data_IF_298248703138
#
_entry.id   IF_298248703138
#
_cell.length_a   1.000
_cell.length_b   1.000
_cell.length_c   1.000
_cell.angle_alpha   90.00
_cell.angle_beta   90.00
_cell.angle_gamma   90.00
#
_symmetry.space_group_name_H-M   'P 1'
#
loop_
_entity.id
_entity.type
_entity.pdbx_description
1 polymer ?
#
# COMPACT_ATOMS: atom_id res chain seq x y z
N UNK A 1 9.71 10.15 -17.42
CA UNK A 1 8.40 10.38 -16.85
C UNK A 1 9.03 11.67 -15.52
N UNK A 2 9.87 11.71 -15.50
CA UNK A 2 9.92 12.85 -14.09
C UNK A 2 10.07 13.76 -15.10
N UNK A 3 10.15 14.61 -16.44
CA UNK A 3 9.73 15.54 -16.88
C UNK A 3 8.43 15.75 -16.96
N UNK A 4 7.43 15.36 -17.12
CA UNK A 4 6.25 15.18 -16.92
C UNK A 4 5.47 15.90 -15.85
N UNK A 5 5.74 14.69 -15.43
CA UNK A 5 5.02 15.31 -13.54
C UNK A 5 5.11 16.71 -12.98
N UNK A 6 6.91 16.97 -13.57
CA UNK A 6 6.72 18.41 -13.14
C UNK A 6 6.11 19.65 -14.06
N UNK A 7 5.51 19.12 -15.35
CA UNK A 7 5.69 20.27 -16.24
C UNK A 7 3.87 20.10 -15.61
N UNK A 8 3.15 19.31 -15.31
CA UNK A 8 2.01 18.77 -15.18
C UNK A 8 1.53 19.72 -13.91
N UNK A 9 2.55 19.75 -12.80
CA UNK A 9 2.52 20.51 -11.44
C UNK A 9 2.74 21.90 -12.07
N UNK A 10 3.24 22.80 -12.77
CA UNK A 10 3.62 23.61 -13.25
C UNK A 10 2.63 24.53 -13.90
N UNK A 11 2.00 23.59 -14.71
CA UNK A 11 0.68 23.55 -15.34
C UNK A 11 -0.70 24.16 -14.58
N UNK A 12 -1.09 23.30 -13.01
CA UNK A 12 -1.69 23.41 -12.30
C UNK A 12 -1.51 24.30 -11.20
N UNK A 13 -0.40 25.64 -11.05
CA UNK A 13 0.07 26.29 -10.85
C UNK A 13 0.04 27.04 -11.59
N UNK A 14 0.10 27.68 -12.74
CA UNK A 14 -0.85 28.57 -13.68
C UNK A 14 -2.31 28.69 -13.65
N UNK A 15 -2.70 27.59 -13.30
CA UNK A 15 -3.88 27.96 -12.52
C UNK A 15 -4.59 28.07 -11.34
N UNK A 16 -3.39 28.53 -10.34
CA UNK A 16 -3.45 29.21 -9.39
C UNK A 16 -4.05 28.51 -8.18
N UNK A 17 -3.27 27.10 -8.10
CA UNK A 17 -3.49 26.07 -7.46
C UNK A 17 -2.33 25.84 -6.71
N UNK A 18 -2.03 25.62 -5.68
CA UNK A 18 -1.28 25.30 -4.77
C UNK A 18 -0.68 23.71 -4.57
N UNK A 19 -0.08 23.46 -5.97
CA UNK A 19 0.31 22.50 -5.96
C UNK A 19 2.25 22.39 -5.90
N UNK A 20 2.67 21.73 -5.09
CA UNK A 20 4.32 21.22 -4.96
C UNK A 20 4.52 20.11 -5.87
N UNK A 21 5.60 19.82 -6.40
CA UNK A 21 6.48 18.28 -6.93
C UNK A 21 7.45 18.08 -6.61
N UNK A 22 7.50 16.58 -5.88
CA UNK A 22 8.40 15.85 -5.04
C UNK A 22 8.82 14.91 -6.07
N UNK A 23 9.94 14.38 -6.07
CA UNK A 23 10.33 12.85 -6.92
C UNK A 23 10.31 12.08 -5.59
N UNK A 24 9.41 11.22 -5.99
CA UNK A 24 8.89 9.97 -4.87
C UNK A 24 9.51 8.35 -6.01
N UNK A 25 10.19 7.56 -5.50
CA UNK A 25 9.94 5.91 -5.63
C UNK A 25 10.08 5.13 -4.51
N UNK A 26 8.56 4.94 -4.12
CA UNK A 26 8.49 4.31 -2.73
C UNK A 26 8.89 2.47 -2.77
N UNK A 27 9.58 2.50 -4.06
CA UNK A 27 10.57 1.06 -4.02
C UNK A 27 12.03 1.49 -3.25
N UNK A 28 12.45 2.71 -3.54
CA UNK A 28 13.80 3.22 -2.74
C UNK A 28 14.28 3.74 -1.42
N UNK A 29 14.27 3.49 -0.21
CA UNK A 29 14.53 3.56 0.58
C UNK A 29 14.86 5.19 0.75
N UNK A 30 16.47 5.24 -0.11
CA UNK A 30 16.79 6.69 -0.14
C UNK A 30 16.11 7.62 -0.31
N UNK A 31 14.99 7.56 -2.03
CA UNK A 31 13.99 8.46 -2.34
C UNK A 31 12.92 8.84 -0.85
N UNK A 32 12.73 7.41 -0.41
CA UNK A 32 11.57 7.89 0.58
C UNK A 32 12.18 8.59 1.68
N UNK A 33 12.72 8.48 2.15
CA UNK A 33 13.86 8.87 3.12
C UNK A 33 13.82 10.63 3.04
N UNK A 34 14.59 10.66 1.53
CA UNK A 34 14.58 12.22 0.62
C UNK A 34 13.46 12.93 1.34
N UNK A 35 12.12 12.40 0.56
CA UNK A 35 10.93 12.95 0.65
C UNK A 35 10.24 13.02 1.80
N UNK A 36 10.72 12.17 2.54
CA UNK A 36 9.82 12.83 4.36
C UNK A 36 10.71 14.08 4.80
N UNK A 37 12.02 13.91 4.45
CA UNK A 37 13.26 15.05 4.86
C UNK A 37 12.15 16.31 4.46
N UNK A 38 11.75 16.76 2.93
CA UNK A 38 11.33 17.63 2.10
C UNK A 38 10.18 17.58 2.94
N UNK A 39 9.60 16.76 3.09
CA UNK A 39 8.15 17.32 3.94
C UNK A 39 8.25 17.94 5.20
N UNK A 40 8.89 17.11 5.98
CA UNK A 40 9.18 18.00 7.48
C UNK A 40 9.76 19.48 6.87
N UNK A 41 10.87 19.28 6.25
CA UNK A 41 11.35 20.87 5.80
C UNK A 41 10.63 22.01 5.54
N UNK A 42 9.93 21.31 4.16
CA UNK A 42 9.09 22.54 3.28
C UNK A 42 7.86 22.91 4.06
N UNK A 43 6.90 22.26 4.90
CA UNK A 43 5.48 22.19 5.28
C UNK A 43 5.65 22.14 6.79
N UNK A 44 6.73 21.34 7.59
CA UNK A 44 6.47 21.28 9.31
C UNK A 44 6.06 19.93 9.23
N UNK A 45 5.36 19.01 8.31
CA UNK A 45 4.50 17.86 8.83
C UNK A 45 3.69 17.88 7.46
N UNK A 46 2.63 17.05 7.48
CA UNK A 46 1.33 16.43 7.12
C UNK A 46 0.18 16.20 7.47
N UNK A 47 -0.69 16.52 7.03
CA UNK A 47 -2.49 15.70 7.41
C UNK A 47 -2.88 14.93 6.83
N UNK A 48 -2.07 14.62 5.74
CA UNK A 48 -3.12 13.69 4.50
C UNK A 48 -1.90 12.97 3.90
N UNK A 49 -1.97 11.66 3.69
CA UNK A 49 -1.06 10.45 2.98
C UNK A 49 -1.91 9.91 2.34
N UNK A 50 -1.91 9.60 0.92
CA UNK A 50 -3.04 9.05 -0.45
C UNK A 50 -1.76 8.02 -0.65
N UNK A 51 -1.66 6.61 -0.34
CA UNK A 51 -0.43 5.40 -0.80
C UNK A 51 -1.39 5.59 -2.33
N UNK A 52 -1.12 5.74 -3.68
CA UNK A 52 -2.05 5.06 -4.85
C UNK A 52 -1.20 4.70 -5.48
N UNK A 53 0.38 4.70 -5.32
CA UNK A 53 1.52 4.36 -6.39
C UNK A 53 1.00 2.50 -6.37
N UNK A 54 1.00 1.79 -7.08
CA UNK A 54 1.32 0.31 -7.46
C UNK A 54 1.16 0.22 -8.96
N UNK A 55 1.49 -1.61 -8.58
CA UNK A 55 1.73 -1.95 -10.59
C UNK A 55 1.00 -3.10 -9.91
N UNK A 56 0.92 -3.76 -11.47
CA UNK A 56 0.25 -5.32 -11.93
C UNK A 56 1.29 -5.33 -13.45
N UNK A 57 1.57 -6.72 -13.22
CA UNK A 57 2.52 -6.86 -14.42
C UNK A 57 2.17 -8.38 -15.23
N UNK A 58 1.79 -9.26 -14.19
CA UNK A 58 1.20 -10.45 -14.88
C UNK A 58 -0.42 -10.70 -15.40
N UNK A 59 -0.22 -11.40 -16.59
CA UNK A 59 -1.56 -12.48 -17.19
C UNK A 59 -2.56 -13.09 -16.03
N UNK A 60 -3.20 -12.96 -16.38
CA UNK A 60 -4.16 -14.19 -15.69
C UNK A 60 -3.65 -15.07 -15.63
N UNK A 61 -3.43 -15.55 -15.32
CA UNK A 61 -3.03 -17.24 -15.08
C UNK A 61 -1.55 -17.51 -15.24
N UNK A 62 -0.79 -16.51 -15.07
CA UNK A 62 0.95 -16.76 -15.29
C UNK A 62 1.31 -15.96 -13.98
N UNK A 63 2.28 -16.61 -13.41
CA UNK A 63 3.28 -15.50 -12.58
C UNK A 63 4.78 -15.92 -12.50
N UNK A 64 5.00 -14.75 -12.78
CA UNK A 64 6.86 -14.79 -12.56
C UNK A 64 7.30 -14.54 -11.47
N UNK A 65 8.62 -14.93 -10.69
CA UNK A 65 9.23 -14.58 -9.17
C UNK A 65 9.29 -13.07 -9.60
N UNK A 66 9.97 -12.76 -10.55
CA UNK A 66 10.21 -10.99 -11.09
C UNK A 66 9.69 -10.13 -10.46
N UNK A 67 8.12 -10.27 -11.42
CA UNK A 67 7.04 -9.83 -11.29
C UNK A 67 6.04 -9.91 -9.59
N UNK A 68 6.23 -10.85 -9.35
CA UNK A 68 5.59 -11.42 -8.07
C UNK A 68 6.56 -10.46 -6.77
N UNK A 69 7.87 -10.51 -7.51
CA UNK A 69 8.97 -9.16 -6.12
C UNK A 69 8.40 -8.03 -6.63
N UNK A 70 8.51 -7.64 -7.58
CA UNK A 70 8.05 -6.42 -7.70
C UNK A 70 6.94 -5.95 -7.71
N UNK A 71 6.09 -6.34 -7.89
CA UNK A 71 4.64 -6.31 -7.26
C UNK A 71 4.48 -5.93 -5.51
N UNK A 72 4.78 -7.16 -4.94
CA UNK A 72 5.20 -6.98 -3.54
C UNK A 72 5.92 -6.18 -3.18
N UNK A 73 7.18 -5.66 -3.66
CA UNK A 73 7.96 -4.60 -3.10
C UNK A 73 6.87 -3.03 -3.08
N UNK A 74 6.53 -3.07 -4.27
CA UNK A 74 5.96 -1.59 -4.57
C UNK A 74 4.20 -1.33 -3.99
N UNK A 75 3.67 -2.42 -4.34
CA UNK A 75 2.29 -2.22 -3.49
C UNK A 75 1.87 -3.15 -2.28
N UNK A 76 2.90 -3.39 -1.64
CA UNK A 76 3.07 -3.62 0.29
C UNK A 76 4.06 -2.71 0.64
N UNK A 77 5.33 -3.44 0.00
CA UNK A 77 6.04 -2.82 1.47
C UNK A 77 6.21 -1.27 0.91
N UNK A 78 6.07 -0.81 -0.21
CA UNK A 78 6.40 0.68 -0.56
C UNK A 78 5.45 1.62 0.36
N UNK A 79 4.22 1.02 0.10
CA UNK A 79 3.60 1.58 1.09
C UNK A 79 3.45 2.14 2.85
N UNK A 80 4.35 0.63 3.25
CA UNK A 80 4.32 0.45 4.55
C UNK A 80 5.78 1.02 4.68
N UNK A 81 6.93 1.06 4.11
CA UNK A 81 8.48 2.04 4.27
C UNK A 81 7.82 3.65 4.45
N UNK A 82 6.90 3.73 3.91
CA UNK A 82 6.41 5.31 2.97
C UNK A 82 5.74 6.54 4.44
N UNK A 83 4.69 4.93 4.97
CA UNK A 83 3.98 5.16 6.30
C UNK A 83 4.83 5.32 7.34
N UNK A 84 6.23 4.52 7.84
CA UNK A 84 6.57 4.14 8.44
C UNK A 84 7.38 5.38 8.61
N UNK A 85 8.09 6.03 7.26
CA UNK A 85 9.00 7.42 7.35
C UNK A 85 8.43 8.52 7.41
N UNK A 86 6.91 8.80 7.01
CA UNK A 86 6.30 10.15 7.29
C UNK A 86 5.24 9.86 8.85
N UNK A 87 5.60 8.85 9.68
CA UNK A 87 5.02 8.80 11.02
C UNK A 87 5.23 9.79 11.66
N UNK A 88 6.04 9.69 11.68
CA UNK A 88 6.58 11.10 12.87
C UNK A 88 6.60 12.66 12.33
N UNK A 89 5.67 12.61 11.49
CA UNK A 89 5.85 13.96 10.80
C UNK A 89 3.94 14.74 10.24
N UNK A 90 3.45 13.79 10.50
CA UNK A 90 1.96 13.93 10.82
C UNK A 90 1.75 14.93 11.83
N UNK A 91 1.12 15.52 11.81
CA UNK A 91 -0.12 16.47 12.80
C UNK A 91 -0.89 16.17 13.70
N UNK A 92 -0.80 16.24 14.68
CA UNK A 92 -1.26 15.90 15.66
C UNK A 92 -2.45 16.73 16.26
N UNK A 93 -3.71 17.36 15.63
CA UNK A 93 -4.63 18.16 16.17
C UNK A 93 -5.21 17.63 17.42
N UNK A 94 -6.38 18.40 18.19
CA UNK A 94 -6.98 17.98 19.42
C UNK A 94 -8.35 17.59 18.42
N UNK A 95 -9.03 18.85 17.36
CA UNK A 95 -9.82 18.69 16.73
C UNK A 95 -9.80 17.91 15.59
N UNK A 96 -8.89 17.70 14.96
CA UNK A 96 -8.76 17.24 13.33
C UNK A 96 -7.68 15.83 13.07
N UNK A 97 -8.52 14.83 12.49
CA UNK A 97 -7.57 13.73 12.42
C UNK A 97 -7.06 13.98 10.95
N UNK A 98 -5.10 13.47 11.47
CA UNK A 98 -4.60 13.00 10.37
C UNK A 98 -5.38 11.74 9.82
N UNK A 99 -5.19 11.37 8.37
CA UNK A 99 -5.27 10.69 7.22
C UNK A 99 -4.49 9.79 6.36
N UNK A 100 -4.33 8.54 6.76
CA UNK A 100 -3.73 7.55 5.68
C UNK A 100 -4.78 6.58 5.01
N UNK A 101 -5.10 7.09 3.56
CA UNK A 101 -5.37 6.48 2.36
C UNK A 101 -4.64 5.65 1.62
N UNK A 102 -5.16 4.15 2.14
CA UNK A 102 -4.12 3.56 1.07
C UNK A 102 -5.09 2.53 -0.17
N UNK A 103 -4.68 2.87 -1.22
CA UNK A 103 -5.35 2.39 -2.58
C UNK A 103 -5.64 1.21 -2.67
N UNK A 104 -6.30 0.16 -2.65
CA UNK A 104 -6.76 -1.16 -3.22
C UNK A 104 -7.42 -1.81 -3.85
N UNK A 105 -7.68 -3.04 -3.97
CA UNK A 105 -8.49 -3.39 -4.55
C UNK A 105 -9.63 -4.43 -4.34
N UNK A 106 -10.89 -4.65 -4.55
CA UNK A 106 -11.68 -5.93 -4.53
C UNK A 106 -11.13 -7.09 -4.49
N UNK A 107 -9.96 -7.21 -5.47
CA UNK A 107 -9.14 -8.63 -5.65
C UNK A 107 -8.48 -8.83 -3.82
N UNK A 108 -8.00 -7.74 -3.38
CA UNK A 108 -7.74 -7.90 -2.03
C UNK A 108 -8.44 -8.26 -1.27
N UNK A 109 -9.64 -8.69 -1.12
CA UNK A 109 -10.21 -9.00 0.03
C UNK A 109 -10.25 -10.49 0.17
N UNK A 110 -9.94 -10.77 1.83
CA UNK A 110 -10.03 -12.31 2.25
C UNK A 110 -10.84 -13.22 1.62
N UNK A 111 -12.08 -12.11 1.55
CA UNK A 111 -12.92 -13.50 0.61
C UNK A 111 -12.62 -14.29 -1.07
N UNK A 112 -11.52 -13.65 -1.50
CA UNK A 112 -11.05 -13.84 -2.47
C UNK A 112 -9.41 -15.53 -2.34
N UNK A 113 -9.00 -15.35 -0.48
CA UNK A 113 -8.33 -16.41 -0.34
C UNK A 113 -9.10 -18.05 -0.36
N UNK A 114 -8.83 -18.70 -0.95
CA UNK A 114 -9.21 -19.96 -0.88
C UNK A 114 -8.88 -21.08 0.54
N UNK A 115 -7.55 -20.96 0.50
CA UNK A 115 -6.72 -21.31 1.84
C UNK A 115 -7.27 -20.89 3.35
N UNK A 116 -7.88 -22.16 3.98
CA UNK A 116 -8.65 -21.43 5.10
C UNK A 116 -8.00 -21.44 5.82
N UNK A 117 -6.63 -22.30 6.58
CA UNK A 117 -5.89 -21.58 7.62
C UNK A 117 -4.98 -20.12 7.65
N UNK A 118 -4.88 -19.95 6.34
CA UNK A 118 -4.68 -18.28 5.98
C UNK A 118 -5.88 -17.29 6.24
N UNK A 119 -6.85 -18.05 5.82
CA UNK A 119 -8.45 -16.79 6.33
C UNK A 119 -8.59 -16.71 7.69
N UNK A 120 -8.49 -18.07 8.17
CA UNK A 120 -8.38 -17.83 9.73
C UNK A 120 -7.42 -16.69 10.39
N UNK A 121 -6.11 -16.96 9.93
CA UNK A 121 -4.90 -16.36 10.27
C UNK A 121 -5.43 -14.72 10.54
N UNK A 122 -5.81 -14.23 9.45
CA UNK A 122 -5.92 -13.19 8.28
C UNK A 122 -7.50 -12.62 9.04
N UNK A 123 -8.30 -13.25 9.90
CA UNK A 123 -9.63 -12.98 10.44
C UNK A 123 -9.55 -12.65 11.77
N UNK A 124 -8.36 -13.29 12.76
CA UNK A 124 -8.41 -12.55 13.87
C UNK A 124 -7.92 -11.24 13.81
N UNK A 125 -8.29 -10.34 13.54
CA UNK A 125 -8.13 -8.94 13.72
C UNK A 125 -7.31 -8.65 15.02
N UNK A 126 -7.67 -9.37 16.18
CA UNK A 126 -6.90 -9.12 17.51
C UNK A 126 -5.30 -9.93 17.80
N UNK A 127 -5.19 -10.44 16.75
CA UNK A 127 -3.58 -11.09 16.86
C UNK A 127 -3.12 -10.97 15.81
N UNK A 128 -3.14 -9.82 14.74
CA UNK A 128 -2.93 -9.77 13.35
C UNK A 128 -1.55 -8.59 13.85
N UNK A 129 -0.44 -9.15 12.85
CA UNK A 129 0.76 -8.54 13.11
C UNK A 129 1.57 -8.29 11.80
N UNK A 130 2.32 -7.59 12.02
CA UNK A 130 2.95 -7.07 10.92
C UNK A 130 3.60 -8.59 10.12
N UNK A 131 4.67 -9.06 11.21
CA UNK A 131 5.34 -9.83 10.97
C UNK A 131 4.60 -11.53 10.38
N UNK A 132 3.29 -11.69 10.64
CA UNK A 132 2.56 -12.35 10.21
C UNK A 132 1.77 -12.02 8.62
N UNK A 133 1.58 -10.87 8.38
CA UNK A 133 1.64 -10.60 7.22
C UNK A 133 2.78 -10.47 6.31
N UNK A 134 4.25 -9.98 6.82
CA UNK A 134 5.55 -10.45 6.36
C UNK A 134 5.92 -11.81 5.61
N UNK A 135 5.62 -12.72 6.48
CA UNK A 135 5.44 -14.17 6.37
C UNK A 135 4.74 -14.41 5.66
N UNK A 136 3.56 -13.84 5.34
CA UNK A 136 2.26 -14.65 4.22
C UNK A 136 2.88 -14.22 3.37
N UNK A 137 3.20 -13.23 2.91
CA UNK A 137 4.05 -12.55 1.88
C UNK A 137 5.34 -13.12 1.49
N UNK A 138 6.38 -13.43 2.30
CA UNK A 138 7.56 -14.53 1.79
C UNK A 138 6.98 -16.00 1.60
N UNK A 139 5.84 -16.52 2.17
CA UNK A 139 5.28 -17.75 1.65
C UNK A 139 4.76 -17.73 0.06
N UNK A 140 3.99 -16.70 -0.42
CA UNK A 140 3.62 -16.54 -1.46
C UNK A 140 4.71 -16.31 -2.37
N UNK A 141 5.89 -15.49 -2.28
CA UNK A 141 6.67 -15.23 -3.19
C UNK A 141 7.74 -16.78 -2.70
N UNK A 142 7.80 -17.91 -1.86
CA UNK A 142 7.95 -19.20 -2.06
C UNK A 142 7.20 -20.11 -2.54
N UNK A 143 5.91 -19.98 -2.92
CA UNK A 143 5.10 -20.96 -3.86
C UNK A 143 5.23 -20.41 -5.17
N UNK A 144 5.49 -19.10 -5.53
CA UNK A 144 5.50 -18.67 -6.41
C UNK A 144 6.91 -19.34 -7.41
N UNK A 145 8.07 -19.00 -6.42
CA UNK A 145 9.69 -19.86 -6.93
C UNK A 145 9.51 -21.49 -7.15
N UNK A 146 8.47 -21.89 -6.15
CA UNK A 146 8.60 -23.54 -6.64
C UNK A 146 7.39 -23.96 -7.72
N UNK A 147 6.76 -23.16 -8.08
CA UNK A 147 5.19 -23.23 -8.94
C UNK A 147 4.33 -24.08 -8.55
N UNK A 148 4.38 -23.95 -7.02
CA UNK A 148 3.17 -24.90 -6.29
C UNK A 148 1.79 -23.37 -5.93
N UNK A 149 2.03 -22.62 -6.32
CA UNK A 149 1.05 -20.84 -6.09
C UNK A 149 -0.39 -21.32 -6.33
N UNK A 150 -0.53 -22.09 -7.55
CA UNK A 150 -1.92 -22.18 -7.77
C UNK A 150 -2.85 -23.31 -6.85
N UNK A 151 -1.57 -24.30 -6.30
CA UNK A 151 -2.70 -25.50 -5.24
C UNK A 151 -2.58 -25.15 -4.13
N UNK A 152 -2.13 -23.80 -3.42
CA UNK A 152 -1.91 -23.56 -1.89
C UNK A 152 -3.39 -22.80 -1.86
N UNK A 153 -4.18 -22.14 -2.49
CA UNK A 153 -4.88 -21.59 -2.12
C UNK A 153 -5.16 -20.18 -2.13
N UNK A 154 -4.20 -19.14 -2.87
CA UNK A 154 -3.88 -18.06 -3.21
C UNK A 154 -5.27 -17.66 -3.82
N UNK A 155 -5.50 -16.13 -3.83
CA UNK A 155 -5.89 -15.29 -4.89
C UNK A 155 -5.79 -15.93 -6.08
N UNK A 156 -6.89 -16.21 -7.21
CA UNK A 156 -6.67 -16.63 -8.49
C UNK A 156 -6.50 -15.66 -9.38
N UNK A 157 -7.25 -14.53 -9.36
CA UNK A 157 -6.97 -13.56 -10.20
C UNK A 157 -6.02 -12.72 -9.95
N UNK A 158 -5.05 -12.35 -11.03
CA UNK A 158 -3.57 -11.62 -10.79
C UNK A 158 -3.38 -11.63 -9.44
N UNK A 159 -2.72 -13.25 -8.91
CA UNK A 159 -2.42 -13.68 -7.94
C UNK A 159 -1.56 -12.67 -7.12
N UNK A 160 -0.24 -12.26 -7.63
CA UNK A 160 0.33 -11.44 -6.94
C UNK A 160 0.14 -10.12 -6.89
N UNK A 161 -0.66 -9.20 -7.67
CA UNK A 161 -1.51 -8.22 -7.04
C UNK A 161 -2.38 -8.25 -6.26
N UNK A 162 -3.52 -9.75 -5.81
CA UNK A 162 -4.37 -9.55 -5.17
C UNK A 162 -3.86 -9.94 -3.87
N UNK A 163 -3.13 -10.64 -3.90
CA UNK A 163 -1.68 -10.86 -2.50
C UNK A 163 -1.55 -9.41 -1.99
N UNK A 164 -0.54 -8.29 -2.80
CA UNK A 164 -0.09 -7.25 -2.41
C UNK A 164 -0.99 -6.90 -1.84
N UNK A 165 -2.09 -6.32 -2.58
CA UNK A 165 -3.76 -5.66 -2.08
C UNK A 165 -4.58 -6.22 -0.54
N UNK A 166 -4.31 -7.67 -0.51
CA UNK A 166 -4.75 -8.57 0.67
C UNK A 166 -3.71 -8.02 1.70
N UNK A 167 -2.22 -8.09 1.80
CA UNK A 167 -1.52 -7.42 2.72
C UNK A 167 -1.01 -5.91 2.77
N UNK A 168 -1.64 -5.20 1.73
CA UNK A 168 -2.21 -3.86 2.53
C UNK A 168 -3.61 -3.67 3.19
N UNK A 169 -4.63 -4.23 2.81
CA UNK A 169 -5.56 -4.55 3.66
C UNK A 169 -5.53 -4.53 5.02
N UNK A 170 -4.60 -5.80 5.41
CA UNK A 170 -4.48 -6.03 6.45
C UNK A 170 -3.60 -5.20 7.36
N UNK A 171 -2.61 -4.55 6.65
CA UNK A 171 -1.54 -3.87 7.49
C UNK A 171 -2.20 -2.36 7.45
N UNK A 172 -3.56 -2.22 6.80
CA UNK A 172 -3.98 -0.89 7.30
C UNK A 172 -4.94 -1.33 8.32
N UNK A 173 -5.78 -2.25 8.59
CA UNK A 173 -6.50 -2.88 9.91
C UNK A 173 -5.24 -2.59 10.44
N UNK A 174 -4.05 -3.36 10.87
CA UNK A 174 -3.29 -3.29 12.42
C UNK A 174 -3.00 -1.35 12.31
N UNK A 175 -2.98 -0.79 11.49
CA UNK A 175 -2.11 0.69 11.76
C UNK A 175 -3.82 1.52 12.43
N UNK A 176 -4.72 1.34 11.51
CA UNK A 176 -6.03 1.48 12.36
C UNK A 176 -6.51 1.39 13.86
N UNK A 177 -5.81 0.41 13.92
CA UNK A 177 -6.01 -0.50 15.13
C UNK A 177 -5.12 0.73 16.06
N UNK A 178 -3.62 0.39 15.83
CA UNK A 178 -2.94 0.85 16.69
C UNK A 178 -2.95 2.16 16.46
N UNK A 179 -3.65 3.37 15.69
CA UNK A 179 -3.26 4.78 16.27
C UNK A 179 -4.96 5.11 16.52
N UNK A 180 -6.12 4.28 17.22
CA UNK A 180 -7.27 4.41 17.15
C UNK A 180 -7.26 6.06 18.22
N UNK A 181 -6.55 5.99 19.24
CA UNK A 181 -6.54 6.95 20.10
C UNK A 181 -5.30 8.51 19.96
N UNK A 182 -4.67 8.00 18.70
CA UNK A 182 -3.74 8.95 18.16
C UNK A 182 -3.92 10.34 17.26
N UNK A 183 -5.51 9.74 16.96
CA UNK A 183 -6.86 10.82 16.56
C UNK A 183 -6.08 10.98 14.81
N UNK A 184 -5.80 9.46 14.43
CA UNK A 184 -5.18 9.37 12.80
C UNK A 184 -6.07 7.87 12.63
N UNK A 185 -6.71 7.77 11.47
CA UNK A 185 -7.69 7.69 10.74
C UNK A 185 -7.26 7.37 9.62
N UNK A 186 -6.89 5.40 9.38
CA UNK A 186 -6.23 4.57 8.65
C UNK A 186 -7.20 3.88 7.53
N UNK A 187 -7.33 3.98 6.49
CA UNK A 187 -8.28 3.33 5.78
C UNK A 187 -7.97 2.77 4.72
N UNK A 188 -8.48 1.60 4.08
CA UNK A 188 -8.30 1.37 2.46
C UNK A 188 -9.56 1.43 1.69
N UNK A 189 -9.54 2.19 0.11
CA UNK A 189 -10.56 2.15 -1.04
C UNK A 189 -10.17 1.55 -1.97
N UNK A 190 -10.95 0.58 -2.39
CA UNK A 190 -10.89 0.17 -3.90
C UNK A 190 -11.55 0.85 -4.87
N UNK A 191 -10.91 0.97 -6.09
CA UNK A 191 -10.75 1.85 -7.34
C UNK A 191 -11.98 1.33 -7.75
N UNK A 192 -11.89 -0.14 -7.79
CA UNK A 192 -12.44 -1.04 -8.67
C UNK A 192 -14.11 -1.45 -8.37
N UNK A 193 -14.30 -0.61 -7.36
CA UNK A 193 -15.76 -1.04 -6.89
C UNK A 193 -16.69 0.31 -6.90
N UNK A 194 -16.35 1.08 -7.67
CA UNK A 194 -17.06 2.12 -8.85
C UNK A 194 -17.53 1.63 -10.23
N UNK A 195 -17.05 0.52 -10.34
CA UNK A 195 -17.68 0.24 -12.31
C UNK A 195 -18.68 -0.97 -12.33
N UNK A 196 -19.42 -0.61 -10.80
CA UNK A 196 -20.92 -1.23 -11.09
C UNK A 196 -21.92 -0.75 -10.88
N UNK A 197 -22.58 0.11 -11.98
CA UNK A 197 -23.74 0.52 -12.23
C UNK A 197 -25.19 -0.64 -11.13
#
# INVERSE_FOLDING_TARGET
MLSRDKQQSDSLKAENLHVEYCQLDISDLRSVSDFAFWISHKFGGLDILVNNAGVSFNEINTNSVEHAETVIETNFYGPKLLIEALLPFFRRSATDSSRILNISSQLGLLSKVKNPKLREMLADEENLSENMIEKMVANFIGSVKKGTWKEEGWPEVWTDYSVSKLALNTYSKILAKRYQSDNMKVNCFALDSLEHP
#
